data_IF_503398916087
#
_entry.id   IF_503398916087
#
_cell.length_a   1.000
_cell.length_b   1.000
_cell.length_c   1.000
_cell.angle_alpha   90.00
_cell.angle_beta   90.00
_cell.angle_gamma   90.00
#
_symmetry.space_group_name_H-M   'P 1'
#
loop_
_entity.id
_entity.type
_entity.pdbx_description
1 polymer ?
#
# COMPACT_ATOMS: atom_id res chain seq x y z
N UNK A 1 2.04 -9.50 -16.75
CA UNK A 1 2.84 -8.80 -15.80
C UNK A 1 1.29 -9.08 -14.62
N UNK A 2 1.95 -9.55 -13.34
CA UNK A 2 1.07 -9.04 -12.15
C UNK A 2 1.44 -8.00 -11.54
N UNK A 3 0.94 -7.15 -11.34
CA UNK A 3 1.62 -5.60 -9.85
C UNK A 3 0.21 -6.21 -8.89
N UNK A 4 1.12 -6.07 -7.66
CA UNK A 4 0.17 -5.63 -6.39
C UNK A 4 1.26 -4.17 -5.89
N UNK A 5 -0.24 -3.82 -4.91
CA UNK A 5 0.26 -2.54 -4.23
C UNK A 5 0.34 -3.23 -2.86
N UNK A 6 1.60 -2.89 -2.18
CA UNK A 6 1.67 -2.95 -0.97
C UNK A 6 1.18 -2.40 0.38
N UNK A 7 0.21 -2.44 1.57
CA UNK A 7 -0.24 -1.76 2.13
C UNK A 7 -1.23 -1.12 1.81
N UNK A 8 -2.52 -0.94 2.68
CA UNK A 8 -3.56 0.02 2.48
C UNK A 8 -3.48 1.43 1.74
N UNK A 9 -2.87 1.69 2.46
CA UNK A 9 -1.88 3.75 2.63
C UNK A 9 -1.48 3.69 1.25
N UNK A 10 -0.88 2.91 0.78
CA UNK A 10 -0.60 2.31 -0.88
C UNK A 10 -1.28 2.09 -2.29
N UNK A 11 -2.35 1.67 -1.58
CA UNK A 11 -3.37 1.56 -2.70
C UNK A 11 -4.56 2.74 -2.74
N UNK A 12 -4.61 3.05 -0.90
CA UNK A 12 -5.25 4.84 -1.65
C UNK A 12 -4.74 5.42 -2.13
N UNK A 13 -3.21 5.93 -1.72
CA UNK A 13 -2.60 6.62 -2.89
C UNK A 13 -2.87 6.71 -4.24
N UNK A 14 -2.43 5.24 -4.82
CA UNK A 14 -2.68 5.01 -6.10
C UNK A 14 -4.12 5.31 -6.48
N UNK A 15 -5.09 5.02 -5.69
CA UNK A 15 -6.28 5.19 -6.57
C UNK A 15 -6.59 6.88 -6.39
N UNK A 16 -5.73 7.62 -5.58
CA UNK A 16 -6.29 8.97 -5.66
C UNK A 16 -5.46 9.62 -6.46
N UNK A 17 -3.83 8.90 -6.96
CA UNK A 17 -3.45 9.10 -8.28
C UNK A 17 -4.25 9.11 -9.76
N UNK A 18 -5.01 7.93 -9.38
CA UNK A 18 -5.80 7.58 -10.73
C UNK A 18 -7.17 8.91 -10.67
N UNK A 19 -7.82 9.12 -9.43
CA UNK A 19 -9.06 9.64 -9.30
C UNK A 19 -9.20 11.21 -9.46
N UNK A 20 -8.03 11.47 -8.91
CA UNK A 20 -7.31 12.82 -8.97
C UNK A 20 -6.14 13.50 -8.86
N UNK A 21 -5.64 13.35 -9.78
CA UNK A 21 -4.31 13.61 -10.25
C UNK A 21 -3.68 14.58 -9.43
N UNK A 22 -4.02 15.71 -10.25
CA UNK A 22 -3.65 17.37 -9.83
C UNK A 22 -3.54 17.07 -7.93
N UNK A 23 -4.65 17.08 -7.63
CA UNK A 23 -5.43 17.08 -5.99
C UNK A 23 -3.89 16.30 -5.08
N UNK A 24 -4.22 14.92 -5.84
CA UNK A 24 -2.66 14.44 -5.07
C UNK A 24 -1.81 14.82 -5.66
N UNK A 25 -0.87 15.54 -6.69
CA UNK A 25 0.24 16.13 -6.73
C UNK A 25 0.20 17.51 -5.89
N UNK A 26 -0.58 18.21 -5.28
CA UNK A 26 -0.52 19.33 -4.38
C UNK A 26 -0.38 18.56 -3.04
N UNK A 27 -1.23 17.86 -3.07
CA UNK A 27 -1.00 17.02 -1.37
C UNK A 27 0.16 16.24 -1.15
N UNK A 28 0.53 15.60 -2.29
CA UNK A 28 2.32 15.18 -2.18
C UNK A 28 3.38 16.39 -1.79
N UNK A 29 3.42 17.15 -2.95
CA UNK A 29 4.05 18.27 -2.93
C UNK A 29 4.21 19.07 -1.30
N UNK A 30 3.01 19.51 -0.77
CA UNK A 30 2.61 19.96 0.70
C UNK A 30 2.94 19.23 1.57
N UNK A 31 2.97 17.95 1.99
CA UNK A 31 2.99 17.17 2.99
C UNK A 31 3.94 16.20 3.02
N UNK A 32 4.09 15.45 1.76
CA UNK A 32 4.86 14.02 1.82
C UNK A 32 6.94 14.55 1.67
N UNK A 33 6.82 15.51 1.66
CA UNK A 33 8.32 15.90 1.23
C UNK A 33 9.07 15.69 2.28
N UNK A 34 8.42 16.74 3.30
CA UNK A 34 9.56 16.54 4.72
C UNK A 34 9.30 15.15 4.97
N UNK A 35 8.46 14.14 4.98
CA UNK A 35 7.92 12.84 5.69
C UNK A 35 9.20 12.15 5.19
N UNK A 36 9.13 12.07 3.95
CA UNK A 36 10.58 10.73 3.24
C UNK A 36 12.37 11.62 3.68
N UNK A 37 12.35 12.27 3.66
CA UNK A 37 13.45 12.95 4.66
C UNK A 37 13.59 11.91 5.76
N UNK A 38 15.49 12.02 5.78
CA UNK A 38 16.01 11.34 7.04
C UNK A 38 16.51 13.02 7.47
N UNK A 39 16.09 14.01 8.31
CA UNK A 39 16.79 15.10 9.40
C UNK A 39 18.08 14.55 9.78
N UNK A 40 18.33 13.33 10.08
CA UNK A 40 20.01 13.45 10.72
C UNK A 40 20.63 12.28 9.95
N UNK A 41 20.37 12.39 8.50
CA UNK A 41 21.39 11.72 7.89
C UNK A 41 21.80 10.51 8.21
N UNK A 42 21.10 9.59 8.44
CA UNK A 42 22.25 8.41 9.13
C UNK A 42 22.27 7.65 7.73
N UNK A 43 21.59 7.13 7.13
CA UNK A 43 21.84 6.71 5.91
C UNK A 43 23.45 6.72 5.72
N UNK A 44 23.81 8.03 5.38
CA UNK A 44 25.12 8.65 4.40
C UNK A 44 26.46 7.60 5.38
N UNK A 45 26.12 7.92 6.97
CA UNK A 45 27.12 6.90 7.90
C UNK A 45 27.32 5.09 7.54
N UNK A 46 26.03 5.09 7.17
CA UNK A 46 25.62 3.58 7.40
C UNK A 46 26.24 2.47 6.30
N UNK A 47 26.70 3.27 4.99
CA UNK A 47 26.50 2.36 3.61
C UNK A 47 28.01 1.78 3.79
N UNK A 48 28.23 1.61 2.60
CA UNK A 48 29.80 0.49 2.50
C UNK A 48 30.58 1.36 0.98
N UNK A 49 29.58 2.42 0.40
CA UNK A 49 30.00 3.16 -0.75
C UNK A 49 31.37 3.58 -1.10
N UNK A 50 32.08 4.21 -0.12
CA UNK A 50 33.14 4.50 -0.22
C UNK A 50 34.02 3.72 0.57
N UNK A 51 34.42 3.04 1.71
CA UNK A 51 34.79 2.07 2.05
C UNK A 51 33.74 0.78 2.96
N UNK A 52 34.93 -0.41 3.13
CA UNK A 52 34.57 -1.79 3.67
C UNK A 52 33.40 -1.28 5.18
N UNK A 53 32.36 -1.24 5.74
CA UNK A 53 31.93 -1.32 7.06
C UNK A 53 31.34 -2.58 7.47
N UNK A 54 31.55 -2.46 9.11
CA UNK A 54 30.67 -3.39 9.44
C UNK A 54 28.75 -3.34 9.24
N UNK A 55 28.93 -4.19 7.82
CA UNK A 55 27.08 -4.23 7.69
C UNK A 55 26.74 -4.96 7.76
N UNK A 56 25.02 -5.56 7.45
CA UNK A 56 24.78 -6.73 7.87
C UNK A 56 23.33 -6.54 8.98
N UNK A 57 22.62 -5.39 9.27
CA UNK A 57 21.73 -4.91 9.46
C UNK A 57 20.29 -6.39 9.25
N UNK A 58 19.44 -6.52 9.87
CA UNK A 58 18.24 -6.84 9.07
C UNK A 58 17.20 -5.65 8.77
N UNK A 59 17.29 -4.57 9.31
CA UNK A 59 16.83 -3.37 8.81
C UNK A 59 17.17 -2.28 8.84
N UNK A 60 16.87 -1.65 8.16
CA UNK A 60 17.08 -0.54 8.25
C UNK A 60 17.70 0.53 9.40
N UNK A 61 17.79 2.11 9.38
CA UNK A 61 18.03 3.12 10.75
C UNK A 61 16.58 4.08 11.04
N UNK A 62 15.76 3.35 10.75
CA UNK A 62 14.40 4.03 10.42
C UNK A 62 14.06 3.63 11.90
N UNK A 63 13.76 4.62 13.09
CA UNK A 63 13.44 4.92 14.16
C UNK A 63 11.82 4.94 14.56
N UNK A 64 10.99 5.14 13.28
CA UNK A 64 9.72 5.37 13.53
C UNK A 64 9.29 3.96 13.63
N UNK A 65 7.76 3.60 14.04
CA UNK A 65 6.57 2.25 13.68
C UNK A 65 6.57 1.98 12.41
N UNK A 66 7.13 0.33 11.99
CA UNK A 66 7.21 -0.55 10.63
C UNK A 66 5.84 -1.16 10.88
N UNK A 67 4.95 -0.86 10.18
CA UNK A 67 3.92 -2.13 10.21
C UNK A 67 4.05 -3.11 9.28
N UNK A 68 3.86 -3.97 10.38
CA UNK A 68 4.58 -5.50 9.56
C UNK A 68 3.41 -6.07 9.33
N UNK A 69 2.21 -6.00 8.87
CA UNK A 69 1.11 -6.53 8.45
C UNK A 69 -0.15 -5.53 8.20
N UNK A 70 -0.91 -6.28 7.18
CA UNK A 70 -1.59 -5.34 6.90
C UNK A 70 -2.65 -6.25 6.08
N UNK A 71 -4.06 -5.31 6.72
CA UNK A 71 -5.34 -6.32 6.54
C UNK A 71 -5.36 -6.51 4.89
N UNK A 72 -4.98 -5.38 4.41
CA UNK A 72 -5.54 -5.20 2.68
C UNK A 72 -4.11 -6.44 1.95
N UNK A 73 -3.24 -5.71 2.11
CA UNK A 73 -2.28 -6.71 1.42
C UNK A 73 -2.49 -8.66 1.65
N UNK A 74 -3.37 -8.62 3.03
CA UNK A 74 -3.70 -9.76 3.49
C UNK A 74 -4.89 -10.70 2.32
N UNK A 75 -5.68 -9.07 2.29
CA UNK A 75 -7.01 -10.07 1.42
C UNK A 75 -6.63 -9.48 0.04
N UNK A 76 -5.90 -8.98 -0.27
CA UNK A 76 -5.57 -8.78 -1.78
C UNK A 76 -4.35 -10.55 -2.83
N UNK A 77 -4.00 -10.66 -1.34
CA UNK A 77 -3.05 -12.02 -1.71
C UNK A 77 -4.24 -13.40 -1.54
N UNK A 78 -5.38 -13.16 -0.44
CA UNK A 78 -6.02 -14.63 -0.20
C UNK A 78 -6.82 -14.62 -1.83
N UNK A 79 -6.88 -16.30 -1.97
CA UNK A 79 -7.51 -16.52 -2.91
C UNK A 79 -9.70 -16.35 -2.70
N UNK A 80 -9.49 -16.60 -1.57
CA UNK A 80 -10.94 -17.32 -1.01
C UNK A 80 -11.14 -15.23 -0.59
N UNK A 81 -10.84 -14.35 -0.74
CA UNK A 81 -11.36 -12.80 -0.45
C UNK A 81 -11.46 -12.52 -1.93
N UNK A 82 -10.46 -13.22 -2.54
CA UNK A 82 -10.67 -12.56 -4.36
C UNK A 82 -12.22 -12.94 -5.34
N UNK A 83 -12.75 -14.23 -4.04
CA UNK A 83 -14.10 -14.85 -4.68
C UNK A 83 -15.23 -14.11 -4.03
N UNK A 84 -14.82 -13.14 -3.11
CA UNK A 84 -16.41 -12.52 -2.41
C UNK A 84 -16.93 -11.67 -3.00
N UNK A 85 -16.40 -10.53 -4.34
CA UNK A 85 -17.03 -9.93 -5.29
C UNK A 85 -18.17 -10.69 -6.41
N UNK A 86 -17.62 -12.05 -6.71
CA UNK A 86 -18.32 -13.02 -7.14
C UNK A 86 -19.87 -13.63 -6.68
N UNK A 87 -19.42 -13.96 -4.98
CA UNK A 87 -20.14 -14.52 -4.45
C UNK A 87 -21.46 -13.41 -4.23
N UNK A 88 -20.98 -12.09 -3.79
CA UNK A 88 -21.84 -10.96 -3.73
C UNK A 88 -22.47 -10.76 -4.95
N UNK A 89 -22.00 -10.66 -5.69
CA UNK A 89 -23.09 -10.63 -6.93
C UNK A 89 -24.31 -11.23 -7.39
N UNK A 90 -23.63 -12.66 -7.08
CA UNK A 90 -24.28 -13.76 -7.52
C UNK A 90 -25.80 -13.68 -5.87
N UNK A 91 -25.60 -13.66 -5.19
CA UNK A 91 -26.31 -13.58 -4.15
C UNK A 91 -27.41 -11.68 -4.73
N UNK A 92 -27.25 -11.20 -4.70
CA UNK A 92 -27.52 -9.81 -5.40
C UNK A 92 -28.30 -10.33 -6.32
N UNK A 93 -28.12 -10.94 -7.80
CA UNK A 93 -29.16 -11.33 -8.79
C UNK A 93 -29.67 -12.02 -8.34
N UNK A 94 -29.66 -13.32 -7.42
CA UNK A 94 -30.55 -13.93 -7.21
C UNK A 94 -31.93 -13.16 -6.37
N UNK A 95 -31.52 -12.47 -5.65
CA UNK A 95 -32.31 -12.07 -5.14
C UNK A 95 -33.33 -11.29 -5.58
N UNK A 96 -32.90 -10.35 -7.04
CA UNK A 96 -33.22 -9.55 -7.96
C UNK A 96 -34.53 -10.56 -8.59
N UNK A 97 -33.97 -11.81 -9.33
CA UNK A 97 -34.31 -12.44 -10.25
C UNK A 97 -35.89 -12.79 -8.89
N UNK A 98 -35.52 -13.02 -7.87
CA UNK A 98 -36.99 -13.64 -7.04
C UNK A 98 -37.60 -12.27 -6.75
N UNK A 99 -37.29 -11.24 -7.12
CA UNK A 99 -38.30 -10.39 -6.20
C UNK A 99 -39.12 -9.71 -7.99
N UNK A 100 -38.71 -10.38 -9.10
CA UNK A 100 -38.95 -10.24 -10.36
C UNK A 100 -40.59 -10.83 -10.94
N UNK A 101 -40.48 -12.58 -10.53
CA UNK A 101 -40.93 -13.60 -10.11
C UNK A 101 -42.17 -13.73 -8.78
N UNK A 102 -42.35 -13.06 -8.27
CA UNK A 102 -43.82 -12.68 -7.21
C UNK A 102 -44.47 -11.42 -7.15
#
# INVERSE_FOLDING_TARGET
>A
MRDITVGGAGRMMTLLGAAAPRMTDKYMKTAMFSQQQDPEGRNRTMDSLYSPKRDGRRTGPYDGHVMQSSAYTRARMSKVTQLLPWIAAAAVFAAGVRRLQG
#
